data_IF_691556114887
#
_entry.id   IF_691556114887
#
_cell.length_a   1.000
_cell.length_b   1.000
_cell.length_c   1.000
_cell.angle_alpha   90.00
_cell.angle_beta   90.00
_cell.angle_gamma   90.00
#
_symmetry.space_group_name_H-M   'P 1'
#
loop_
_entity.id
_entity.type
_entity.pdbx_description
1 polymer ?
#
# COMPACT_ATOMS: atom_id res chain seq x y z
N UNK A 1 1.20 16.19 12.25
CA UNK A 1 1.18 14.31 11.78
C UNK A 1 -0.50 14.70 11.18
N UNK A 2 -0.84 15.36 11.28
CA UNK A 2 -2.51 14.96 11.20
C UNK A 2 -2.28 15.09 9.40
N UNK A 3 -1.83 16.01 9.10
CA UNK A 3 -1.30 15.70 7.34
C UNK A 3 -0.48 14.48 6.74
N UNK A 4 0.13 14.03 7.70
CA UNK A 4 0.79 13.06 7.48
C UNK A 4 -0.33 11.63 7.48
N UNK A 5 -0.94 11.61 8.35
CA UNK A 5 -2.19 10.56 8.63
C UNK A 5 -3.30 10.80 7.19
N UNK A 6 -3.44 11.64 6.88
CA UNK A 6 -3.98 12.06 5.25
C UNK A 6 -3.25 11.86 4.50
N UNK A 7 -2.71 11.65 4.39
CA UNK A 7 -1.43 11.14 3.18
C UNK A 7 -1.19 9.66 3.11
N UNK A 8 -1.40 9.24 4.42
CA UNK A 8 -1.49 7.52 4.80
C UNK A 8 -2.44 6.96 3.88
N UNK A 9 -3.91 8.01 4.61
CA UNK A 9 -5.49 7.53 4.31
C UNK A 9 -5.38 7.48 2.19
N UNK A 10 -5.06 8.63 1.69
CA UNK A 10 -4.65 8.83 0.46
C UNK A 10 -4.30 7.60 0.06
N UNK A 11 -3.11 7.10 0.01
CA UNK A 11 -2.51 5.93 -0.54
C UNK A 11 -2.92 4.87 -0.41
N UNK A 12 -4.12 4.68 0.87
CA UNK A 12 -4.53 3.23 1.08
C UNK A 12 -5.61 3.43 0.21
N UNK A 13 -6.25 4.08 -0.20
CA UNK A 13 -7.64 4.69 -1.02
C UNK A 13 -6.99 4.29 -2.62
N UNK A 14 -5.45 4.87 -2.84
CA UNK A 14 -5.21 4.81 -4.26
C UNK A 14 -4.53 3.28 -4.56
N UNK A 15 -3.90 2.41 -3.59
CA UNK A 15 -3.89 0.82 -3.77
C UNK A 15 -4.65 0.05 -3.71
N UNK A 16 -6.11 0.29 -2.84
CA UNK A 16 -7.09 -0.32 -3.24
C UNK A 16 -8.01 -0.28 -3.91
N UNK A 17 -7.66 1.29 -4.87
CA UNK A 17 -7.68 1.47 -6.76
C UNK A 17 -7.21 0.73 -7.66
N UNK A 18 -5.55 0.57 -7.32
CA UNK A 18 -4.63 -0.29 -8.19
C UNK A 18 -5.11 -1.60 -7.86
N UNK A 19 -5.45 -2.10 -6.80
CA UNK A 19 -5.69 -3.89 -6.74
C UNK A 19 -7.11 -4.43 -7.29
N UNK A 20 -7.93 -2.89 -7.29
CA UNK A 20 -9.08 -3.59 -8.28
C UNK A 20 -8.91 -3.34 -9.96
N UNK A 21 -8.05 -2.05 -10.10
CA UNK A 21 -7.84 -2.32 -11.34
C UNK A 21 -7.36 -3.86 -11.93
N UNK A 22 -6.10 -4.40 -10.69
CA UNK A 22 -5.76 -5.78 -11.25
C UNK A 22 -6.68 -7.25 -10.99
N UNK A 23 -8.16 -6.77 -10.77
CA UNK A 23 -8.87 -7.81 -10.88
C UNK A 23 -9.08 -8.36 -9.47
N UNK A 24 -8.54 -7.66 -8.74
CA UNK A 24 -8.69 -8.28 -6.83
C UNK A 24 -10.21 -8.06 -6.79
N UNK A 25 -10.36 -8.85 -5.74
CA UNK A 25 -11.66 -8.92 -4.98
C UNK A 25 -11.97 -9.26 -3.73
N UNK A 26 -12.83 -8.78 -2.86
CA UNK A 26 -12.50 -8.98 -1.45
C UNK A 26 -11.74 -8.56 -0.75
N UNK A 27 -11.36 -9.53 0.05
CA UNK A 27 -10.38 -9.29 1.17
C UNK A 27 -8.68 -9.30 0.87
N UNK A 28 -8.68 -9.42 -0.56
CA UNK A 28 -7.42 -9.69 -1.44
C UNK A 28 -7.29 -7.91 -1.92
N UNK A 29 -8.01 -7.04 -2.03
CA UNK A 29 -7.98 -5.45 -2.39
C UNK A 29 -7.50 -4.90 -0.93
N UNK A 30 -6.35 -4.09 -1.40
CA UNK A 30 -5.51 -3.16 -0.41
C UNK A 30 -6.79 -2.46 0.89
N UNK A 31 -6.39 -2.90 2.23
CA UNK A 31 -6.84 -1.96 3.62
C UNK A 31 -5.80 -2.19 4.57
N UNK A 32 -6.38 -1.18 5.28
CA UNK A 32 -5.13 -1.14 6.34
C UNK A 32 -5.79 -1.52 7.43
N UNK A 33 -5.27 -2.64 8.06
CA UNK A 33 -5.41 -3.30 9.44
C UNK A 33 -6.13 -2.01 10.67
N UNK A 34 -5.95 -0.57 10.42
CA UNK A 34 -6.14 0.20 11.41
C UNK A 34 -6.79 1.22 11.07
N UNK A 35 -8.13 1.40 11.42
CA UNK A 35 -9.33 2.25 10.34
C UNK A 35 -7.95 3.63 11.13
N UNK A 36 -7.98 4.85 9.75
CA UNK A 36 -8.18 5.98 9.49
C UNK A 36 -8.92 6.93 9.23
N UNK A 37 -9.21 7.98 10.44
CA UNK A 37 -10.39 8.66 11.07
C UNK A 37 -9.82 10.04 11.20
N UNK A 38 -9.80 11.31 10.00
CA UNK A 38 -9.47 12.37 10.79
C UNK A 38 -7.95 12.57 11.26
N UNK A 39 -7.46 12.89 12.50
CA UNK A 39 -6.63 12.68 13.15
C UNK A 39 -6.87 11.33 14.13
N UNK A 40 -7.17 10.17 13.90
CA UNK A 40 -7.49 9.09 14.65
C UNK A 40 -6.83 8.22 13.62
N UNK A 41 -6.34 7.10 14.85
CA UNK A 41 -6.03 5.93 13.84
C UNK A 41 -6.52 4.93 14.81
N UNK A 42 -7.13 3.77 14.61
CA UNK A 42 -8.18 3.20 15.52
C UNK A 42 -8.33 3.51 16.58
N UNK A 43 -9.20 4.44 16.65
CA UNK A 43 -10.27 5.31 17.77
C UNK A 43 -8.71 5.84 18.54
N UNK A 44 -7.64 6.39 18.09
CA UNK A 44 -6.52 7.17 19.17
C UNK A 44 -6.13 8.53 18.64
N UNK A 45 -6.46 9.26 18.78
CA UNK A 45 -6.30 10.79 18.29
C UNK A 45 -4.21 10.98 18.06
N UNK A 46 -3.64 11.11 17.12
CA UNK A 46 -2.35 11.10 16.99
C UNK A 46 -2.35 12.40 17.37
N UNK A 47 -3.15 13.63 18.20
CA UNK A 47 -2.57 14.73 18.35
C UNK A 47 -1.86 14.89 19.89
N UNK A 48 -0.77 15.30 19.96
CA UNK A 48 -0.30 14.82 21.37
C UNK A 48 -1.33 16.26 22.54
N UNK A 49 -1.35 15.90 23.07
CA UNK A 49 -2.22 16.84 24.71
C UNK A 49 -1.67 16.03 25.48
N UNK A 50 -0.88 17.38 26.44
CA UNK A 50 -0.25 17.21 27.85
C UNK A 50 -1.13 16.73 28.66
N UNK A 51 -0.75 15.51 29.07
CA UNK A 51 -1.18 14.35 29.87
C UNK A 51 -2.05 13.00 29.43
N UNK A 52 -1.26 12.37 27.48
CA UNK A 52 -2.15 11.61 27.61
C UNK A 52 -1.12 10.73 26.85
N UNK A 53 0.25 10.66 26.90
CA UNK A 53 1.24 9.83 26.12
C UNK A 53 1.26 8.68 25.95
N UNK A 54 0.62 7.62 26.37
CA UNK A 54 0.22 6.52 26.50
C UNK A 54 -0.40 6.02 25.78
N UNK A 55 -1.75 6.95 25.65
CA UNK A 55 -2.24 7.00 24.35
C UNK A 55 -2.40 7.47 22.79
N UNK A 56 -1.54 8.59 23.16
CA UNK A 56 -0.40 9.29 21.54
C UNK A 56 0.42 7.81 21.60
N UNK A 57 1.33 7.29 21.86
CA UNK A 57 1.90 6.80 21.14
C UNK A 57 1.40 5.11 21.20
N UNK A 58 0.44 4.72 21.99
CA UNK A 58 -0.61 4.00 21.34
C UNK A 58 -0.76 4.11 19.97
N UNK A 59 -1.38 5.31 19.77
CA UNK A 59 -1.92 6.16 17.98
C UNK A 59 -0.52 5.78 16.81
N UNK A 60 0.58 6.32 17.19
CA UNK A 60 1.79 6.29 16.17
C UNK A 60 2.27 4.74 16.29
N UNK A 61 1.56 3.51 17.09
CA UNK A 61 2.17 2.21 16.70
C UNK A 61 1.12 1.79 15.75
N UNK A 62 -0.07 2.17 15.76
CA UNK A 62 -1.18 1.50 14.94
C UNK A 62 -0.68 1.87 13.46
N UNK A 63 -0.25 3.57 13.25
CA UNK A 63 0.46 4.04 12.56
C UNK A 63 1.26 3.46 11.91
N UNK A 64 2.20 3.19 12.49
CA UNK A 64 3.70 2.41 12.22
C UNK A 64 2.89 1.03 11.48
N UNK A 65 2.13 0.42 12.04
CA UNK A 65 1.42 -0.63 11.75
C UNK A 65 1.05 -0.82 10.39
N UNK A 66 0.54 -0.02 10.06
CA UNK A 66 -0.68 0.76 8.79
C UNK A 66 0.40 1.20 7.77
N UNK A 67 1.44 1.39 8.34
CA UNK A 67 2.85 2.27 7.41
C UNK A 67 3.74 1.07 6.94
N UNK A 68 3.92 -0.40 7.85
CA UNK A 68 4.24 -1.59 7.90
C UNK A 68 3.47 -2.35 6.62
N UNK A 69 2.42 -2.23 6.15
CA UNK A 69 1.62 -3.04 5.12
C UNK A 69 1.52 -2.09 4.20
N UNK A 70 1.53 -0.89 4.31
CA UNK A 70 1.97 0.10 3.11
C UNK A 70 2.89 -0.14 2.25
N UNK A 71 3.95 -0.45 2.67
CA UNK A 71 5.37 -0.66 2.70
C UNK A 71 5.33 -2.02 2.07
N UNK A 72 4.80 -3.03 2.14
CA UNK A 72 5.10 -4.50 2.13
C UNK A 72 4.04 -4.43 0.45
N UNK A 73 3.22 -3.76 0.43
CA UNK A 73 2.27 -3.70 -1.20
C UNK A 73 2.85 -2.42 -2.06
N UNK A 74 3.79 -2.25 -1.63
CA UNK A 74 4.33 -1.15 -2.46
C UNK A 74 5.79 -2.41 -3.15
N UNK A 75 6.20 -2.87 -2.07
CA UNK A 75 7.24 -3.59 -2.88
C UNK A 75 6.84 -4.56 -3.35
N UNK A 76 5.57 -5.61 -3.29
CA UNK A 76 5.39 -6.49 -4.00
C UNK A 76 4.32 -6.16 -5.34
N UNK A 77 3.75 -4.42 -5.23
CA UNK A 77 3.20 -4.09 -6.55
C UNK A 77 4.81 -3.75 -7.50
N UNK A 78 6.08 -2.97 -6.92
CA UNK A 78 7.09 -2.89 -7.63
C UNK A 78 7.62 -4.08 -8.38
N UNK A 79 7.56 -5.36 -7.50
CA UNK A 79 8.61 -6.81 -8.08
C UNK A 79 7.60 -6.75 -9.67
N UNK A 80 5.74 -6.97 -9.06
CA UNK A 80 5.19 -7.25 -10.52
C UNK A 80 5.17 -6.43 -11.39
N UNK A 81 5.24 -5.12 -11.00
CA UNK A 81 5.57 -4.00 -12.04
C UNK A 81 6.65 -4.40 -12.85
N UNK A 82 8.28 -4.83 -12.32
CA UNK A 82 8.52 -5.11 -13.00
C UNK A 82 8.65 -6.27 -13.87
N UNK A 83 8.40 -7.86 -13.07
CA UNK A 83 8.17 -8.41 -13.74
C UNK A 83 7.32 -8.53 -14.63
N UNK A 84 6.37 -7.63 -14.83
CA UNK A 84 5.45 -7.32 -16.01
C UNK A 84 6.02 -7.32 -17.21
N UNK A 85 7.03 -5.99 -17.13
CA UNK A 85 7.92 -5.64 -17.88
C UNK A 85 8.86 -5.93 -18.36
N UNK A 86 9.32 -7.10 -17.93
CA UNK A 86 10.05 -8.45 -18.09
C UNK A 86 9.90 -9.11 -19.31
N UNK A 87 8.57 -9.79 -19.00
CA UNK A 87 7.63 -10.35 -19.37
C UNK A 87 7.07 -10.20 -20.80
N UNK A 88 6.73 -8.75 -20.69
CA UNK A 88 6.44 -7.96 -22.05
C UNK A 88 7.53 -7.62 -23.47
N UNK A 89 8.22 -7.37 -22.61
CA UNK A 89 9.96 -7.30 -23.32
C UNK A 89 10.54 -8.96 -23.95
N UNK A 90 10.02 -9.82 -22.82
CA UNK A 90 10.51 -11.29 -23.79
C UNK A 90 9.26 -11.82 -24.84
N UNK A 91 8.50 -11.14 -24.79
CA UNK A 91 7.14 -11.23 -25.13
C UNK A 91 7.28 -10.50 -27.42
N UNK A 92 7.93 -9.62 -26.41
CA UNK A 92 8.31 -8.64 -28.02
C UNK A 92 9.32 -9.16 -28.57
N UNK A 93 10.45 -10.24 -28.03
CA UNK A 93 11.32 -10.88 -28.61
C UNK A 93 10.57 -12.23 -29.64
N UNK A 94 10.30 -12.19 -30.49
CA UNK A 94 9.61 -12.61 -31.56
C UNK A 94 10.24 -13.87 -31.69
N UNK A 95 9.53 -15.41 -32.12
CA UNK A 95 10.41 -16.49 -32.25
C UNK A 95 11.08 -16.41 -33.59
N UNK A 96 12.49 -15.67 -33.71
CA UNK A 96 13.29 -15.71 -34.75
C UNK A 96 13.81 -17.39 -34.68
N UNK A 97 13.10 -18.38 -34.74
CA UNK A 97 14.41 -19.77 -34.72
C UNK A 97 14.77 -19.40 -36.44
N UNK A 98 16.13 -19.88 -36.84
CA UNK A 98 16.35 -19.70 -37.92
C UNK A 98 15.68 -20.73 -38.83
N UNK A 99 15.42 -20.58 -40.18
CA UNK A 99 14.75 -21.17 -41.17
C UNK A 99 15.49 -21.87 -41.82
N UNK A 100 15.31 -23.29 -41.25
CA UNK A 100 15.44 -24.22 -41.61
C UNK A 100 15.46 -24.45 -43.63
N UNK A 101 16.71 -23.95 -44.02
CA UNK A 101 17.25 -24.19 -45.33
C UNK A 101 17.30 -25.93 -45.49
#
# INVERSE_FOLDING_TARGET
MICYLACLHEFGMYAATIDRANGLVGDDIFHYPFAIEGDKVNAHTIKLTLNKDAKWTKALKFMLADLKVALQWSVHHSSVSRGAETALRMAALGPEGPARS
#
